data_IF_997175791790
#
_entry.id   IF_997175791790
#
_cell.length_a   1.000
_cell.length_b   1.000
_cell.length_c   1.000
_cell.angle_alpha   90.00
_cell.angle_beta   90.00
_cell.angle_gamma   90.00
#
_symmetry.space_group_name_H-M   'P 1'
#
loop_
_entity.id
_entity.type
_entity.pdbx_description
1 polymer ?
#
# COMPACT_ATOMS: atom_id res chain seq x y z
N UNK A 1 4.93 13.55 3.09
CA UNK A 1 4.09 15.12 3.58
C UNK A 1 2.83 15.32 3.45
N UNK A 2 2.38 15.19 2.44
CA UNK A 2 0.63 15.21 1.62
C UNK A 2 -0.16 14.62 2.65
N UNK A 3 0.16 13.17 1.91
CA UNK A 3 -0.52 12.38 3.39
C UNK A 3 -0.85 12.78 5.13
N UNK A 4 0.48 13.27 4.96
CA UNK A 4 0.34 13.62 6.92
C UNK A 4 -0.63 14.88 7.01
N UNK A 5 -0.28 15.84 6.34
CA UNK A 5 -1.33 16.84 6.28
C UNK A 5 -1.30 17.87 4.94
N UNK A 6 -1.93 17.69 4.01
CA UNK A 6 -2.10 18.69 2.44
C UNK A 6 -2.10 19.86 2.51
N UNK A 7 -2.57 20.67 3.89
CA UNK A 7 -2.55 21.98 3.80
C UNK A 7 -0.75 22.37 3.63
N UNK A 8 -0.17 21.69 4.10
CA UNK A 8 1.56 22.33 4.53
C UNK A 8 2.02 22.24 2.77
N UNK A 9 1.18 21.65 2.08
CA UNK A 9 1.73 21.25 0.42
C UNK A 9 1.12 22.29 -0.28
N UNK A 10 -0.31 22.39 -0.26
CA UNK A 10 -1.17 22.91 -0.54
C UNK A 10 -2.49 23.78 0.19
N UNK A 11 -1.95 24.75 0.73
CA UNK A 11 -3.37 25.57 1.27
C UNK A 11 -4.76 25.28 1.70
N UNK A 12 -5.29 24.99 0.22
CA UNK A 12 -6.62 25.30 -0.17
C UNK A 12 -7.49 23.87 -0.29
N UNK A 13 -5.92 23.09 0.50
CA UNK A 13 -7.04 21.11 -0.32
C UNK A 13 -7.66 21.22 1.15
N UNK A 14 -8.86 20.52 0.60
CA UNK A 14 -9.99 19.62 1.55
C UNK A 14 -9.77 18.56 1.54
N UNK A 15 -8.49 18.01 1.58
CA UNK A 15 -8.18 16.60 1.56
C UNK A 15 -8.30 16.12 2.81
N UNK A 16 -8.54 15.16 3.73
CA UNK A 16 -8.27 14.55 5.02
C UNK A 16 -6.81 14.44 4.98
N UNK A 17 -6.47 15.00 6.52
CA UNK A 17 -5.16 14.71 6.84
C UNK A 17 -5.28 13.09 7.27
N UNK A 18 -4.30 12.24 7.06
CA UNK A 18 -4.31 10.63 7.12
C UNK A 18 -2.62 10.33 8.38
N UNK A 19 -2.77 11.19 9.26
CA UNK A 19 -1.19 11.41 9.87
C UNK A 19 -1.11 9.39 10.27
N UNK A 20 -1.88 8.76 11.36
CA UNK A 20 -1.91 8.07 11.45
C UNK A 20 -0.81 6.60 10.38
N UNK A 21 -1.36 6.76 9.38
CA UNK A 21 -0.28 5.91 8.49
C UNK A 21 1.01 5.72 8.45
N UNK A 22 1.50 6.73 9.33
CA UNK A 22 3.25 6.83 9.35
C UNK A 22 3.45 5.68 10.91
N UNK A 23 2.52 6.05 11.23
CA UNK A 23 2.73 5.06 13.02
C UNK A 23 2.26 3.23 12.70
N UNK A 24 0.64 3.27 12.08
CA UNK A 24 0.55 2.22 12.03
C UNK A 24 1.07 1.15 10.86
N UNK A 25 1.56 0.12 11.28
CA UNK A 25 2.56 -0.67 10.46
C UNK A 25 1.18 -1.81 9.17
N UNK A 26 1.28 -2.26 8.28
CA UNK A 26 0.94 -3.10 7.68
C UNK A 26 0.61 -4.56 7.80
N UNK A 27 -1.21 -5.28 8.49
CA UNK A 27 -0.85 -6.28 8.37
C UNK A 27 -0.63 -7.48 7.44
N UNK A 28 0.34 -7.61 7.75
CA UNK A 28 1.31 -9.05 7.14
C UNK A 28 0.74 -10.30 7.20
N UNK A 29 -0.53 -10.72 8.24
CA UNK A 29 -0.62 -11.68 8.28
C UNK A 29 -2.30 -11.97 6.92
N UNK A 30 -2.39 -10.29 6.55
CA UNK A 30 -3.47 -10.37 5.88
C UNK A 30 -2.83 -11.02 4.28
N UNK A 31 -2.01 -10.26 4.04
CA UNK A 31 -1.30 -10.52 2.89
C UNK A 31 -1.18 -12.14 2.13
N UNK A 32 -1.54 -12.89 2.08
CA UNK A 32 -1.01 -14.52 2.11
C UNK A 32 -2.25 -15.05 1.37
N UNK A 33 -3.21 -14.59 2.39
CA UNK A 33 -4.87 -14.55 1.97
C UNK A 33 -5.47 -13.98 1.08
N UNK A 34 -5.13 -12.78 0.81
CA UNK A 34 -5.57 -11.44 -0.07
C UNK A 34 -5.17 -12.16 -1.44
N UNK A 35 -3.77 -11.82 -1.54
CA UNK A 35 -3.67 -12.64 -2.88
C UNK A 35 -3.48 -13.92 -3.17
N UNK A 36 -4.23 -14.80 -2.48
CA UNK A 36 -4.73 -16.22 -2.48
C UNK A 36 -6.14 -15.83 -3.57
N UNK A 37 -7.06 -15.05 -2.89
CA UNK A 37 -8.59 -14.62 -3.22
C UNK A 37 -8.11 -13.65 -4.76
N UNK A 38 -7.20 -12.92 -5.02
CA UNK A 38 -7.03 -12.26 -6.18
C UNK A 38 -6.39 -13.31 -7.34
N UNK A 39 -5.78 -14.13 -6.61
CA UNK A 39 -5.41 -15.15 -7.90
C UNK A 39 -6.62 -16.10 -8.36
N UNK A 40 -7.24 -16.65 -7.34
CA UNK A 40 -8.68 -17.35 -7.77
C UNK A 40 -9.71 -16.48 -8.47
N UNK A 41 -9.53 -14.93 -8.81
CA UNK A 41 -9.97 -14.18 -9.66
C UNK A 41 -8.86 -14.00 -11.18
N UNK A 42 -8.14 -14.51 -11.66
CA UNK A 42 -7.25 -14.49 -12.01
C UNK A 42 -6.09 -13.55 -12.30
N UNK A 43 -5.86 -12.81 -11.20
CA UNK A 43 -4.32 -11.91 -11.00
C UNK A 43 -3.52 -13.20 -11.07
N UNK A 44 -2.42 -13.07 -11.37
CA UNK A 44 -1.01 -13.87 -11.47
C UNK A 44 -0.26 -14.31 -10.87
N UNK A 45 -0.58 -13.90 -9.47
CA UNK A 45 0.27 -14.50 -8.43
C UNK A 45 1.10 -15.86 -8.57
N UNK A 46 2.39 -15.89 -8.06
CA UNK A 46 2.77 -17.00 -7.93
C UNK A 46 3.59 -17.41 -6.89
N UNK A 47 3.41 -18.28 -6.59
CA UNK A 47 3.90 -18.99 -4.89
C UNK A 47 4.41 -18.40 -4.23
N UNK A 48 6.00 -17.90 -4.90
CA UNK A 48 7.32 -17.85 -4.52
C UNK A 48 6.42 -16.29 -3.65
N UNK A 49 5.81 -15.43 -4.60
CA UNK A 49 5.07 -13.93 -4.40
C UNK A 49 4.13 -14.37 -2.91
N UNK A 50 3.06 -14.97 -3.39
CA UNK A 50 2.39 -15.33 -1.71
C UNK A 50 3.06 -15.79 -0.76
N UNK A 51 4.32 -16.77 -0.63
CA UNK A 51 5.27 -17.41 0.49
C UNK A 51 6.57 -16.16 0.50
N UNK A 52 6.28 -15.25 -0.23
CA UNK A 52 7.28 -14.11 0.57
C UNK A 52 6.76 -12.71 1.20
N UNK A 53 5.55 -12.75 1.03
CA UNK A 53 4.90 -11.24 1.07
C UNK A 53 4.84 -10.91 2.21
N UNK A 54 4.43 -10.90 3.46
CA UNK A 54 4.70 -11.33 5.05
C UNK A 54 5.76 -10.73 5.58
N UNK A 55 7.23 -11.29 4.78
CA UNK A 55 8.57 -10.99 5.07
C UNK A 55 9.20 -9.51 4.30
N UNK A 56 8.05 -9.27 2.86
CA UNK A 56 8.35 -8.24 2.53
C UNK A 56 7.99 -7.48 2.91
N UNK A 57 6.34 -7.13 3.33
CA UNK A 57 5.84 -6.01 4.80
C UNK A 57 6.18 -6.11 5.81
N UNK A 58 7.70 -6.75 6.13
CA UNK A 58 7.75 -6.95 7.71
C UNK A 58 8.01 -5.00 8.04
N UNK A 59 7.37 -4.58 9.16
CA UNK A 59 7.92 -3.22 9.73
C UNK A 59 7.42 -2.28 8.52
N UNK A 60 6.57 -2.09 7.59
CA UNK A 60 6.76 -1.62 6.75
C UNK A 60 5.32 -0.69 7.06
N UNK A 61 5.16 0.64 6.54
CA UNK A 61 4.44 1.38 7.17
C UNK A 61 3.33 2.12 6.53
N UNK A 62 1.99 1.61 7.23
CA UNK A 62 0.58 1.79 6.07
C UNK A 62 0.85 3.02 5.43
N UNK A 63 1.86 3.97 5.68
CA UNK A 63 2.39 5.50 4.67
C UNK A 63 2.80 4.78 3.54
N UNK A 64 4.13 3.78 3.99
CA UNK A 64 5.08 3.53 2.88
C UNK A 64 4.26 2.94 1.65
N UNK A 65 3.09 1.54 2.17
CA UNK A 65 2.92 1.30 1.62
C UNK A 65 1.51 1.64 0.33
N UNK A 66 1.26 2.70 0.95
CA UNK A 66 0.18 3.54 -0.03
C UNK A 66 0.62 4.40 -1.08
N UNK A 67 2.64 4.60 -0.30
CA UNK A 67 3.29 5.46 -1.24
C UNK A 67 3.29 4.60 -2.33
N UNK A 68 3.89 3.17 -2.35
CA UNK A 68 4.34 2.72 -3.14
C UNK A 68 2.83 2.15 -4.13
N UNK A 69 1.44 1.76 -3.95
CA UNK A 69 0.78 1.69 -4.81
C UNK A 69 0.50 3.18 -5.46
N UNK A 70 0.81 4.45 -4.65
CA UNK A 70 0.31 5.64 -5.64
C UNK A 70 1.75 5.57 -6.81
N UNK A 71 2.46 5.14 -6.64
CA UNK A 71 3.98 5.14 -7.56
C UNK A 71 3.67 4.75 -8.65
N UNK A 72 2.54 3.33 -8.69
CA UNK A 72 2.56 2.32 -9.63
C UNK A 72 1.40 2.98 -10.66
N UNK A 73 0.54 3.51 -10.19
CA UNK A 73 -0.74 4.22 -11.38
C UNK A 73 -0.13 4.89 -12.09
N UNK A 74 -0.54 4.42 -13.35
CA UNK A 74 -0.61 4.67 -14.70
C UNK A 74 0.66 4.54 -15.53
N UNK A 75 1.77 3.52 -14.40
CA UNK A 75 3.00 3.10 -15.35
C UNK A 75 2.81 1.88 -16.27
N UNK A 76 2.06 1.04 -16.30
CA UNK A 76 1.54 0.06 -16.99
C UNK A 76 1.37 -0.24 -18.46
N UNK A 77 0.75 1.42 -18.66
CA UNK A 77 0.02 1.85 -19.84
C UNK A 77 1.30 2.60 -20.60
N UNK A 78 2.25 1.90 -21.11
CA UNK A 78 3.16 2.13 -22.69
C UNK A 78 2.20 2.21 -23.78
#
# INVERSE_FOLDING_TARGET
IHLINPRDLVPESIMPAYPWLETTKVDAASLAPNMRALRAVGVPYTDEQIAGAAEEAKDVSELDAVIAYLQVLGTHLK
#
